data_IF_123339677218
#
_entry.id   IF_123339677218
#
_cell.length_a   1.000
_cell.length_b   1.000
_cell.length_c   1.000
_cell.angle_alpha   90.00
_cell.angle_beta   90.00
_cell.angle_gamma   90.00
#
_symmetry.space_group_name_H-M   'P 1'
#
loop_
_entity.id
_entity.type
_entity.pdbx_description
1 polymer ?
#
# COMPACT_ATOMS: atom_id res chain seq x y z
N UNK A 1 29.86 50.41 -6.64
CA UNK A 1 29.32 49.07 -6.46
C UNK A 1 29.11 48.52 -5.70
N UNK A 2 27.68 48.03 -5.52
CA UNK A 2 27.22 47.38 -4.13
C UNK A 2 27.47 46.00 -4.17
N UNK A 3 28.35 45.77 -2.59
CA UNK A 3 29.05 44.24 -2.47
C UNK A 3 27.39 43.50 -2.35
N UNK A 4 26.63 42.27 -2.63
CA UNK A 4 25.89 41.45 -2.60
C UNK A 4 26.50 40.13 -1.54
N UNK A 5 25.96 40.60 0.23
CA UNK A 5 25.97 39.73 1.21
C UNK A 5 25.18 38.24 0.49
N UNK A 6 26.21 37.88 0.33
CA UNK A 6 25.96 36.35 -0.02
C UNK A 6 24.97 35.81 1.30
N UNK A 7 24.32 35.21 1.28
CA UNK A 7 23.30 34.63 2.70
C UNK A 7 23.59 33.14 2.56
N UNK A 8 24.66 32.96 3.92
CA UNK A 8 25.20 31.55 3.83
C UNK A 8 23.93 30.82 4.93
N UNK A 9 23.08 29.51 3.71
CA UNK A 9 22.17 29.12 4.69
C UNK A 9 22.93 28.22 5.45
N UNK A 10 22.53 27.96 6.76
CA UNK A 10 23.10 27.05 7.88
C UNK A 10 23.20 25.79 7.92
N UNK A 11 23.71 25.49 8.10
CA UNK A 11 23.56 23.63 7.31
C UNK A 11 22.57 22.61 8.57
N UNK A 12 21.60 22.23 7.35
CA UNK A 12 20.56 21.38 8.51
C UNK A 12 21.38 20.47 9.70
N UNK A 13 21.52 20.36 10.69
CA UNK A 13 22.33 19.16 11.69
C UNK A 13 21.20 18.35 12.08
N UNK A 14 21.51 16.96 12.24
CA UNK A 14 20.81 16.26 13.22
C UNK A 14 19.65 16.82 14.23
N UNK A 15 20.66 17.29 15.01
CA UNK A 15 20.34 17.97 16.19
C UNK A 15 18.87 19.26 15.89
N UNK A 16 19.05 20.18 14.80
CA UNK A 16 18.64 21.42 14.67
C UNK A 16 16.86 20.53 13.94
N UNK A 17 16.85 19.14 13.31
CA UNK A 17 15.56 18.87 13.00
C UNK A 17 15.23 18.78 13.79
N UNK A 18 13.72 19.35 14.60
CA UNK A 18 12.73 19.41 15.45
C UNK A 18 11.70 18.77 14.48
N UNK A 19 11.68 17.49 14.60
CA UNK A 19 10.29 16.48 13.89
C UNK A 19 9.34 16.59 14.88
N UNK A 20 8.30 17.43 13.46
CA UNK A 20 6.93 18.23 14.33
C UNK A 20 6.29 16.61 14.48
N UNK A 21 5.30 16.92 15.22
CA UNK A 21 4.62 15.14 15.75
C UNK A 21 3.10 15.98 14.82
N UNK A 22 3.46 15.23 13.64
CA UNK A 22 1.70 15.22 12.68
C UNK A 22 1.23 13.61 13.28
N UNK A 23 0.22 14.20 14.32
CA UNK A 23 -1.44 13.45 14.90
C UNK A 23 -1.85 13.69 13.13
N UNK A 24 -2.37 12.67 12.52
CA UNK A 24 -2.25 11.15 12.65
C UNK A 24 -3.09 10.78 11.15
N UNK A 25 -2.62 9.34 11.08
CA UNK A 25 -2.56 8.64 9.64
C UNK A 25 -1.30 8.98 9.39
N UNK A 26 -0.50 6.97 9.24
CA UNK A 26 0.49 6.97 8.70
C UNK A 26 -0.19 6.81 7.06
N UNK A 27 0.29 7.98 6.15
CA UNK A 27 -1.17 7.13 4.49
C UNK A 27 -0.69 6.06 4.06
N UNK A 28 0.25 5.58 4.21
CA UNK A 28 0.44 4.15 3.55
C UNK A 28 0.51 2.90 4.35
N UNK A 29 0.37 3.19 6.42
CA UNK A 29 0.26 2.41 7.04
C UNK A 29 -0.37 1.10 6.82
N UNK A 30 -1.45 0.56 6.24
CA UNK A 30 -2.51 -0.06 5.76
C UNK A 30 -1.89 -0.71 4.79
N UNK A 31 -1.07 -0.55 3.26
CA UNK A 31 -0.64 -0.71 2.30
C UNK A 31 0.70 -1.46 2.72
N UNK A 32 1.77 -0.85 3.45
CA UNK A 32 2.77 -1.31 4.28
C UNK A 32 2.58 -2.85 5.08
N UNK A 33 1.53 -2.87 5.80
CA UNK A 33 1.40 -3.87 6.86
C UNK A 33 1.22 -5.31 5.55
N UNK A 34 -0.01 -4.56 4.79
CA UNK A 34 -0.11 -5.86 3.93
C UNK A 34 0.96 -6.46 3.32
N UNK A 35 2.21 -5.59 2.59
CA UNK A 35 2.85 -5.58 1.52
C UNK A 35 3.83 -6.58 2.80
N UNK A 36 3.67 -6.57 3.87
CA UNK A 36 4.65 -7.25 4.81
C UNK A 36 4.20 -8.56 5.55
N UNK A 37 2.79 -8.78 5.28
CA UNK A 37 1.59 -9.79 5.57
C UNK A 37 1.68 -9.36 7.10
N UNK A 38 1.45 -8.30 7.66
CA UNK A 38 1.61 -8.12 9.20
C UNK A 38 -0.37 -7.74 9.33
N UNK A 39 -0.59 -9.01 9.85
CA UNK A 39 -2.22 -8.79 9.81
C UNK A 39 -2.78 -7.64 10.79
N UNK A 40 -2.17 -7.97 11.94
CA UNK A 40 -2.12 -7.00 13.33
C UNK A 40 -1.94 -5.95 12.71
N UNK A 41 -1.14 -5.27 12.31
CA UNK A 41 -0.93 -3.85 11.58
C UNK A 41 -1.83 -3.67 10.59
N UNK A 42 -2.04 -4.60 9.85
CA UNK A 42 -3.29 -4.20 8.59
C UNK A 42 -4.40 -3.69 9.25
N UNK A 43 -5.11 -4.39 10.17
CA UNK A 43 -6.37 -4.41 10.97
C UNK A 43 -6.10 -3.63 11.76
N UNK A 44 -4.95 -3.14 12.39
CA UNK A 44 -4.83 -1.52 13.30
C UNK A 44 -4.98 -0.18 12.21
N UNK A 45 -4.25 -0.25 11.28
CA UNK A 45 -4.33 0.81 10.42
C UNK A 45 -5.66 0.93 9.53
N UNK A 46 -6.79 0.13 9.19
CA UNK A 46 -7.81 0.50 9.23
C UNK A 46 -8.48 0.53 9.90
N UNK A 47 -8.70 -0.06 11.07
CA UNK A 47 -9.33 1.11 12.21
C UNK A 47 -9.34 2.16 12.63
N UNK A 48 -7.96 2.59 12.55
CA UNK A 48 -7.62 3.27 13.06
C UNK A 48 -8.11 4.97 11.81
N UNK A 49 -7.69 4.51 10.34
CA UNK A 49 -8.40 5.48 9.41
C UNK A 49 -9.91 5.10 9.61
N UNK A 50 -10.68 4.53 9.59
CA UNK A 50 -12.27 4.07 10.46
C UNK A 50 -12.46 5.32 11.27
N UNK A 51 -12.00 5.26 12.38
CA UNK A 51 -11.96 6.03 13.69
C UNK A 51 -11.55 7.61 13.42
N UNK A 52 -10.73 7.68 12.23
CA UNK A 52 -10.21 9.34 11.52
C UNK A 52 -11.75 9.97 10.67
N UNK A 53 -12.44 8.70 10.50
CA UNK A 53 -13.52 9.31 9.43
C UNK A 53 -13.91 8.79 8.07
N UNK A 54 -12.42 7.91 7.74
CA UNK A 54 -12.34 7.40 6.72
C UNK A 54 -13.84 6.27 6.15
N UNK A 55 -14.53 6.79 5.06
CA UNK A 55 -15.27 5.78 4.82
C UNK A 55 -14.85 4.21 4.65
N UNK A 56 -15.63 3.36 4.78
CA UNK A 56 -15.01 1.72 4.36
C UNK A 56 -14.93 1.61 3.22
N UNK A 57 -15.77 1.65 1.82
CA UNK A 57 -15.50 1.75 0.57
C UNK A 57 -13.97 2.34 -0.08
N UNK A 58 -13.95 3.50 0.30
CA UNK A 58 -12.59 4.18 0.45
C UNK A 58 -11.58 2.82 0.65
N UNK A 59 -11.52 2.17 2.10
CA UNK A 59 -10.32 1.87 2.30
C UNK A 59 -10.29 0.35 1.38
N UNK A 60 -11.74 -0.33 1.02
CA UNK A 60 -11.76 -1.27 0.13
C UNK A 60 -11.33 -0.76 -1.24
N UNK A 61 -11.58 0.09 -1.72
CA UNK A 61 -11.23 0.89 -2.94
C UNK A 61 -9.16 0.88 -2.75
N UNK A 62 -9.25 1.25 -1.83
CA UNK A 62 -7.16 1.57 -1.84
C UNK A 62 -6.45 -0.14 -1.68
N UNK A 63 -7.41 -0.68 -0.94
CA UNK A 63 -7.01 -2.16 -1.00
C UNK A 63 -7.04 -3.16 -2.28
N UNK A 64 -8.19 -2.68 -3.28
CA UNK A 64 -8.14 -3.51 -4.78
C UNK A 64 -6.94 -2.91 -5.27
N UNK A 65 -7.07 -1.35 -5.27
CA UNK A 65 -5.81 -0.68 -5.84
C UNK A 65 -4.41 -1.08 -5.75
N UNK A 66 -3.85 -1.64 -4.45
CA UNK A 66 -3.07 -2.11 -3.93
C UNK A 66 -2.30 -3.45 -4.56
N UNK A 67 -3.77 -4.30 -4.37
CA UNK A 67 -3.55 -5.73 -5.11
C UNK A 67 -3.40 -5.76 -6.47
N UNK A 68 -4.03 -4.78 -7.41
CA UNK A 68 -3.90 -4.74 -8.51
C UNK A 68 -2.47 -4.57 -8.76
N UNK A 69 -1.85 -3.56 -8.30
CA UNK A 69 -0.03 -3.12 -8.15
C UNK A 69 0.50 -4.72 -7.53
N UNK A 70 0.28 -4.99 -7.08
CA UNK A 70 0.86 -6.33 -7.30
C UNK A 70 0.78 -7.58 -7.99
N UNK A 71 -0.24 -7.51 -8.69
CA UNK A 71 -0.52 -8.44 -9.73
C UNK A 71 0.19 -7.84 -11.09
N UNK A 72 -0.37 -6.89 -11.44
CA UNK A 72 0.93 -6.52 -12.60
C UNK A 72 2.27 -6.11 -12.33
N UNK A 73 3.39 -6.34 -11.06
CA UNK A 73 4.32 -5.99 -10.73
C UNK A 73 4.39 -7.52 -10.97
N UNK A 74 3.95 -8.95 -10.44
CA UNK A 74 4.10 -9.95 -10.18
C UNK A 74 4.24 -10.87 -11.82
N UNK A 75 3.05 -10.10 -12.65
CA UNK A 75 3.13 -10.25 -13.89
C UNK A 75 4.65 -10.37 -15.02
N UNK A 76 4.84 -8.85 -14.60
CA UNK A 76 5.70 -8.25 -15.57
C UNK A 76 7.59 -8.99 -15.56
N UNK A 77 7.29 -9.17 -13.52
CA UNK A 77 8.75 -10.11 -12.95
C UNK A 77 8.79 -11.09 -13.89
N UNK A 78 7.54 -11.66 -13.66
CA UNK A 78 7.41 -12.97 -14.18
C UNK A 78 7.89 -13.24 -15.46
N UNK A 79 7.63 -12.73 -15.88
CA UNK A 79 8.01 -12.11 -17.57
C UNK A 79 9.62 -11.59 -17.92
N UNK A 80 10.38 -11.61 -17.18
CA UNK A 80 11.40 -11.43 -17.18
C UNK A 80 11.85 -9.95 -17.09
N UNK A 81 10.58 -9.20 -16.82
CA UNK A 81 11.39 -7.65 -16.83
C UNK A 81 12.18 -7.57 -15.53
N UNK A 82 12.73 -6.21 -15.66
CA UNK A 82 13.90 -5.74 -14.83
C UNK A 82 12.74 -4.36 -14.06
N UNK A 83 13.08 -4.45 -13.14
CA UNK A 83 12.72 -2.84 -12.01
C UNK A 83 12.36 -1.88 -12.88
N UNK A 84 13.64 -1.24 -13.28
CA UNK A 84 13.45 -0.07 -14.92
C UNK A 84 12.27 -0.37 -15.62
N UNK A 85 12.44 -1.55 -16.40
CA UNK A 85 11.14 -2.08 -17.51
C UNK A 85 10.07 -1.77 -17.04
N UNK A 86 9.79 -2.30 -15.76
CA UNK A 86 8.79 -2.32 -15.23
C UNK A 86 8.00 -0.97 -14.62
N UNK A 87 9.12 -0.10 -14.19
CA UNK A 87 8.82 1.22 -14.12
C UNK A 87 8.27 2.28 -15.37
N UNK A 88 9.05 2.19 -16.44
CA UNK A 88 8.40 2.41 -17.69
C UNK A 88 7.28 1.75 -18.26
N UNK A 89 6.90 0.59 -17.90
CA UNK A 89 5.65 0.36 -18.66
C UNK A 89 4.47 0.64 -17.78
N UNK A 90 4.68 0.56 -16.26
CA UNK A 90 3.51 1.00 -15.64
C UNK A 90 3.66 2.44 -15.16
N UNK A 91 4.29 3.00 -15.53
CA UNK A 91 4.21 4.42 -15.09
C UNK A 91 4.76 4.57 -13.24
N UNK A 92 5.04 3.48 -12.70
CA UNK A 92 5.70 3.86 -11.26
C UNK A 92 6.86 4.67 -11.24
N UNK A 93 6.96 5.40 -10.26
CA UNK A 93 8.41 5.34 -9.35
C UNK A 93 9.24 4.41 -9.18
N UNK A 94 10.67 4.13 -9.61
CA UNK A 94 11.27 2.93 -9.54
C UNK A 94 10.99 2.49 -8.01
N UNK A 95 11.42 3.58 -6.97
CA UNK A 95 11.13 2.85 -5.14
C UNK A 95 10.14 2.35 -5.02
N UNK A 96 9.05 3.00 -6.06
CA UNK A 96 7.44 2.02 -5.26
C UNK A 96 7.42 0.73 -6.21
N UNK A 97 8.19 0.15 -7.82
CA UNK A 97 8.67 -0.60 -8.19
C UNK A 97 9.09 -1.96 -7.06
N UNK A 98 10.27 -1.19 -6.92
CA UNK A 98 11.32 -2.29 -6.02
C UNK A 98 10.63 -2.87 -4.94
N UNK A 99 9.72 -1.73 -3.86
CA UNK A 99 9.00 -2.16 -2.98
C UNK A 99 8.21 -2.96 -3.63
N UNK A 100 6.92 -2.99 -4.26
CA UNK A 100 5.71 -3.95 -4.23
C UNK A 100 6.34 -4.79 -5.03
N UNK A 101 7.86 -5.43 -5.76
CA UNK A 101 8.69 -6.35 -5.73
C UNK A 101 8.93 -7.06 -4.93
N UNK A 102 9.17 -6.82 -3.57
CA UNK A 102 10.07 -7.43 -2.52
C UNK A 102 8.56 -8.14 -1.73
N UNK A 103 7.37 -6.98 -2.06
CA UNK A 103 6.18 -7.49 -1.25
C UNK A 103 5.57 -8.61 -2.25
N UNK A 104 5.93 -8.73 -3.20
CA UNK A 104 4.96 -9.94 -3.96
C UNK A 104 6.52 -10.75 -4.17
N UNK A 105 7.22 -11.47 -3.91
CA UNK A 105 8.20 -12.08 -3.86
C UNK A 105 7.79 -13.17 -3.87
N UNK A 106 7.76 -13.71 -2.65
CA UNK A 106 6.72 -14.80 -1.54
C UNK A 106 5.13 -14.74 -2.01
N UNK A 107 4.58 -14.35 -3.10
CA UNK A 107 3.59 -14.40 -3.76
C UNK A 107 3.13 -15.09 -5.03
N UNK A 108 2.48 -16.44 -5.61
CA UNK A 108 2.38 -16.92 -6.41
C UNK A 108 1.53 -16.15 -7.43
N UNK A 109 1.59 -16.03 -8.49
CA UNK A 109 0.65 -15.46 -9.17
C UNK A 109 -0.91 -15.45 -9.39
N UNK A 110 -0.82 -16.85 -9.26
CA UNK A 110 -2.32 -17.81 -8.82
C UNK A 110 -3.18 -17.21 -7.47
N UNK A 111 -2.05 -17.10 -6.10
CA UNK A 111 -2.70 -16.41 -5.28
C UNK A 111 -3.22 -14.50 -5.40
N UNK A 112 -2.15 -13.83 -6.44
CA UNK A 112 -2.15 -12.16 -6.51
C UNK A 112 -4.04 -11.96 -7.03
N UNK A 113 -3.98 -13.39 -8.33
CA UNK A 113 -5.43 -13.01 -8.66
C UNK A 113 -6.42 -13.39 -8.59
N UNK A 114 -6.60 -14.69 -7.62
CA UNK A 114 -7.38 -14.91 -6.32
C UNK A 114 -7.91 -14.11 -5.54
N UNK A 115 -6.90 -13.49 -4.70
CA UNK A 115 -7.18 -11.99 -3.92
C UNK A 115 -7.22 -10.92 -4.58
N UNK A 116 -7.04 -10.99 -5.77
CA UNK A 116 -7.58 -9.51 -7.25
C UNK A 116 -9.59 -9.59 -6.92
N UNK A 117 -9.36 -11.12 -7.06
CA UNK A 117 -10.97 -11.56 -7.48
C UNK A 117 -11.77 -11.25 -5.89
N UNK A 118 -11.39 -11.86 -5.14
CA UNK A 118 -11.78 -11.24 -3.64
C UNK A 118 -11.76 -9.98 -3.45
N UNK A 119 -11.42 -9.19 -3.68
CA UNK A 119 -11.60 -7.78 -3.38
C UNK A 119 -12.48 -6.95 -4.21
N UNK A 120 -12.61 -7.61 -5.36
CA UNK A 120 -14.15 -7.07 -6.25
C UNK A 120 -15.30 -8.11 -5.88
N UNK A 121 -14.91 -9.33 -4.93
CA UNK A 121 -16.63 -9.91 -4.54
C UNK A 121 -16.67 -9.02 -3.32
N UNK A 122 -16.07 -8.73 -2.48
CA UNK A 122 -16.27 -8.21 -1.27
C UNK A 122 -16.78 -6.93 -1.60
N UNK A 123 -16.47 -6.28 -2.84
CA UNK A 123 -16.78 -4.81 -2.80
C UNK A 123 -18.16 -4.79 -3.22
N UNK A 124 -18.46 -6.05 -4.19
CA UNK A 124 -19.70 -5.78 -5.00
C UNK A 124 -21.13 -6.82 -3.74
N UNK A 125 -20.79 -7.76 -3.16
CA UNK A 125 -21.50 -8.37 -2.32
C UNK A 125 -21.75 -6.78 -0.83
N UNK A 126 -20.69 -6.18 -0.73
CA UNK A 126 -20.75 -5.04 0.44
C UNK A 126 -22.04 -3.74 -0.21
N UNK A 127 -21.37 -3.59 -1.57
CA UNK A 127 -22.83 -2.37 -2.14
C UNK A 127 -24.11 -3.16 -2.20
N UNK A 128 -24.47 -4.50 -2.44
CA UNK A 128 -25.20 -4.24 -2.66
C UNK A 128 -26.05 -5.46 -0.95
N UNK A 129 -25.66 -4.96 -0.05
CA UNK A 129 -26.18 -4.80 1.28
C UNK A 129 -26.34 -7.13 1.72
N UNK A 130 -25.22 -7.73 1.33
CA UNK A 130 -25.02 -8.63 1.46
C UNK A 130 -24.11 -9.33 2.34
N UNK A 131 -23.29 -8.56 2.51
CA UNK A 131 -22.16 -8.43 4.05
C UNK A 131 -22.28 -6.88 4.16
N UNK A 132 -21.82 -6.87 5.51
CA UNK A 132 -21.51 -5.45 6.26
C UNK A 132 -19.57 -5.68 6.09
N UNK A 133 -19.78 -3.93 5.18
CA UNK A 133 -18.64 -3.24 4.60
C UNK A 133 -17.36 -3.81 5.75
N UNK A 134 -17.78 -3.38 7.08
CA UNK A 134 -16.42 -3.23 8.25
C UNK A 134 -16.04 -4.87 8.27
N UNK A 135 -17.39 -5.64 8.06
CA UNK A 135 -16.54 -7.31 8.62
C UNK A 135 -15.87 -7.59 7.28
N UNK A 136 -16.50 -7.39 6.09
CA UNK A 136 -16.19 -7.59 4.83
C UNK A 136 -14.59 -7.41 4.24
N UNK A 137 -14.44 -6.34 5.34
CA UNK A 137 -13.01 -5.58 4.96
C UNK A 137 -11.78 -6.20 6.30
N UNK A 138 -12.23 -6.35 7.07
CA UNK A 138 -11.52 -7.33 8.20
C UNK A 138 -11.12 -8.74 7.51
N UNK A 139 -11.69 -9.45 6.48
CA UNK A 139 -11.75 -10.62 6.40
C UNK A 139 -10.94 -10.63 5.38
N UNK A 140 -11.51 -9.54 4.45
CA UNK A 140 -10.20 -8.75 3.42
C UNK A 140 -8.82 -9.41 3.48
N UNK A 141 -8.83 -8.29 4.75
CA UNK A 141 -7.26 -8.43 5.29
C UNK A 141 -6.59 -9.00 5.46
N UNK A 142 -7.16 -10.27 5.93
CA UNK A 142 -6.63 -11.31 6.91
C UNK A 142 -6.22 -12.42 5.62
N UNK A 143 -7.04 -12.24 5.03
CA UNK A 143 -6.70 -13.04 3.61
C UNK A 143 -5.54 -12.36 2.86
N UNK A 144 -5.55 -11.18 2.28
CA UNK A 144 -4.32 -10.57 1.80
C UNK A 144 -3.13 -10.76 2.32
N UNK A 145 -2.82 -10.84 3.65
CA UNK A 145 -1.38 -11.17 4.60
C UNK A 145 -1.77 -12.41 4.01
N UNK A 146 -2.33 -13.79 3.98
CA UNK A 146 -1.59 -14.76 3.46
C UNK A 146 -0.79 -15.06 2.32
N UNK A 147 0.57 -15.10 2.33
CA UNK A 147 1.57 -15.42 1.80
C UNK A 147 1.22 -16.58 0.45
N UNK A 148 0.61 -17.44 1.46
CA UNK A 148 0.55 -18.98 0.47
C UNK A 148 1.21 -20.03 0.54
N UNK A 149 1.09 -20.67 1.41
CA UNK A 149 1.06 -22.60 1.45
C UNK A 149 0.39 -23.04 2.98
N UNK A 150 -0.97 -23.44 2.85
CA UNK A 150 -1.14 -24.54 3.65
C UNK A 150 -1.24 -25.80 2.55
#
# INVERSE_FOLDING_TARGET
MRHALAKQHPAITVESFQGRPTASSKPFALTDALGQGDVAGALRAAHEQLVEGKEVFELLGLVAWQVQRWVAVKRLANSGYSADQIAAVTGLRIWHVERLRSEVVRRSQAVLDRQLASCWQVQRDAKSGRASPELALEQLLLELCETGTR
#
